data_IF_544302128634
#
_entry.id   IF_544302128634
#
_cell.length_a   1.000
_cell.length_b   1.000
_cell.length_c   1.000
_cell.angle_alpha   90.00
_cell.angle_beta   90.00
_cell.angle_gamma   90.00
#
_symmetry.space_group_name_H-M   'P 1'
#
loop_
_entity.id
_entity.type
_entity.pdbx_description
1 polymer ?
#
# COMPACT_ATOMS: atom_id res chain seq x y z
N UNK A 1 -1.56 6.80 4.13
CA UNK A 1 -2.08 6.57 2.99
C UNK A 1 -3.37 6.71 2.33
N UNK A 2 -4.25 6.61 3.33
CA UNK A 2 -5.53 6.08 2.98
C UNK A 2 -6.41 7.71 2.12
N UNK A 3 -5.52 8.80 2.92
CA UNK A 3 -6.61 10.14 2.57
C UNK A 3 -5.69 10.42 1.43
N UNK A 4 -4.37 9.72 0.79
CA UNK A 4 -4.24 10.07 -0.62
C UNK A 4 -4.53 9.64 -1.60
N UNK A 5 -5.30 8.07 -1.59
CA UNK A 5 -5.82 7.40 -1.89
C UNK A 5 -6.90 7.97 -2.38
N UNK A 6 -8.14 8.67 -1.10
CA UNK A 6 -9.45 8.82 -1.37
C UNK A 6 -8.99 10.36 -2.35
N UNK A 7 -7.76 10.92 -1.78
CA UNK A 7 -7.58 12.27 -3.18
C UNK A 7 -7.47 11.60 -4.17
N UNK A 8 -7.49 10.77 -4.82
CA UNK A 8 -7.42 10.14 -6.28
C UNK A 8 -8.55 9.66 -6.72
N UNK A 9 -9.69 9.37 -5.88
CA UNK A 9 -10.70 8.95 -6.39
C UNK A 9 -11.08 7.55 -6.01
N UNK A 10 -10.20 7.39 -4.92
CA UNK A 10 -10.27 5.44 -4.32
C UNK A 10 -11.37 5.99 -3.43
N UNK A 11 -12.52 5.29 -3.15
CA UNK A 11 -13.51 5.72 -2.15
C UNK A 11 -13.25 4.62 -0.86
N UNK A 12 -14.14 5.25 0.36
CA UNK A 12 -14.09 4.21 1.73
C UNK A 12 -14.90 2.55 1.35
N UNK A 13 -15.52 2.50 0.18
CA UNK A 13 -16.22 1.07 -0.11
C UNK A 13 -15.05 -0.07 -0.68
N UNK A 14 -13.88 0.70 -1.04
CA UNK A 14 -12.87 -0.71 -1.13
C UNK A 14 -11.87 -1.14 -0.57
N UNK A 15 -11.31 -1.93 -1.14
CA UNK A 15 -10.22 -2.68 -0.12
C UNK A 15 -8.70 -2.10 -0.44
N UNK A 16 -8.70 -1.06 0.25
CA UNK A 16 -7.16 -0.64 0.22
C UNK A 16 -5.99 -1.13 0.18
N UNK A 17 -5.64 -2.11 0.84
CA UNK A 17 -4.92 -3.12 0.91
C UNK A 17 -5.07 -3.65 -0.72
N UNK A 18 -6.26 -4.23 -1.26
CA UNK A 18 -6.09 -5.12 -2.78
C UNK A 18 -5.28 -4.17 -3.68
N UNK A 19 -5.47 -2.73 -3.54
CA UNK A 19 -4.77 -1.68 -4.63
C UNK A 19 -3.22 -1.82 -4.86
N UNK A 20 -2.27 -2.62 -3.58
CA UNK A 20 -1.62 -3.10 -4.37
C UNK A 20 -1.32 -4.41 -5.43
N UNK A 21 -1.91 -5.02 -5.18
CA UNK A 21 -2.24 -5.90 -6.53
C UNK A 21 -3.12 -5.54 -7.41
N UNK A 22 -4.67 -4.56 -7.47
CA UNK A 22 -5.29 -3.86 -8.62
C UNK A 22 -4.29 -2.81 -9.44
N UNK A 23 -3.72 -1.95 -8.63
CA UNK A 23 -3.50 -0.63 -8.71
C UNK A 23 -1.87 -0.31 -8.01
N UNK A 24 -0.96 -1.47 -8.48
CA UNK A 24 0.40 -1.19 -7.74
C UNK A 24 1.11 0.20 -8.26
N UNK A 25 0.82 0.84 -9.52
CA UNK A 25 1.34 2.49 -9.88
C UNK A 25 0.89 3.50 -9.17
N UNK A 26 -0.19 3.48 -8.89
CA UNK A 26 -1.16 4.34 -7.73
C UNK A 26 -0.37 4.10 -6.19
N UNK A 27 -0.37 2.87 -6.05
CA UNK A 27 0.33 2.97 -4.85
C UNK A 27 1.72 3.48 -4.22
N UNK A 28 2.64 2.37 -5.34
CA UNK A 28 4.08 3.11 -5.84
C UNK A 28 4.01 4.93 -5.78
N UNK A 29 3.50 5.70 -6.48
CA UNK A 29 3.69 7.03 -6.87
C UNK A 29 3.04 8.08 -5.18
N UNK A 30 2.13 7.58 -5.05
CA UNK A 30 1.61 8.18 -3.34
C UNK A 30 3.33 8.03 -2.39
N UNK A 31 3.63 6.70 -2.58
CA UNK A 31 5.25 6.56 -1.45
C UNK A 31 6.21 7.06 -2.20
N UNK A 32 6.68 7.51 -3.43
CA UNK A 32 7.41 8.00 -4.24
C UNK A 32 6.93 10.19 -3.57
N UNK A 33 5.81 10.09 -3.69
CA UNK A 33 4.99 11.57 -3.25
C UNK A 33 5.48 11.77 -1.49
N UNK A 34 5.36 11.11 -0.99
CA UNK A 34 5.53 10.82 0.64
C UNK A 34 7.53 11.15 0.90
N UNK A 35 8.28 10.29 -0.24
CA UNK A 35 9.45 10.39 -0.25
C UNK A 35 10.23 12.21 -0.95
N UNK A 36 8.97 12.20 -1.96
CA UNK A 36 9.49 13.38 -2.44
C UNK A 36 9.35 15.30 -0.87
N UNK A 37 8.30 14.43 -0.44
CA UNK A 37 8.25 15.45 0.54
C UNK A 37 8.82 15.27 1.68
N UNK A 38 9.98 14.56 1.71
CA UNK A 38 11.08 14.26 2.76
C UNK A 38 10.73 12.98 3.65
N UNK A 39 9.79 12.12 3.82
CA UNK A 39 9.93 10.97 4.61
C UNK A 39 11.13 10.29 4.10
N UNK A 40 11.73 10.45 5.28
CA UNK A 40 12.78 9.14 5.25
C UNK A 40 12.51 7.67 5.86
N UNK A 41 11.11 7.34 6.51
CA UNK A 41 10.62 6.00 6.96
C UNK A 41 8.97 6.15 5.54
N UNK A 42 9.03 5.24 5.26
CA UNK A 42 7.25 4.36 4.76
C UNK A 42 7.03 3.37 5.28
N UNK A 43 5.75 3.23 5.58
CA UNK A 43 4.98 2.20 6.01
C UNK A 43 4.16 1.91 4.72
N UNK A 44 4.32 0.66 4.75
CA UNK A 44 3.83 -0.84 3.48
C UNK A 44 1.94 -0.34 3.69
N UNK A 45 1.75 -0.39 2.95
CA UNK A 45 0.03 -0.23 2.69
C UNK A 45 -0.72 -1.51 2.51
N UNK A 46 -0.27 -2.13 3.92
CA UNK A 46 -0.77 -3.09 4.51
C UNK A 46 -1.60 -3.05 5.86
N UNK A 47 -1.95 -1.61 5.97
CA UNK A 47 -2.80 -1.53 7.38
C UNK A 47 -3.78 -2.39 7.81
N UNK A 48 -4.58 -3.35 6.85
CA UNK A 48 -5.52 -3.85 6.62
C UNK A 48 -5.15 -5.51 6.21
N UNK A 49 -4.13 -5.57 5.62
CA UNK A 49 -3.54 -6.94 5.30
C UNK A 49 -3.77 -8.04 5.87
N UNK A 50 -4.58 -8.75 6.57
CA UNK A 50 -4.17 -9.56 7.31
C UNK A 50 -5.60 -10.65 7.17
N UNK A 51 -5.53 -11.89 7.21
CA UNK A 51 -6.54 -12.47 6.71
C UNK A 51 -7.95 -12.20 7.10
N UNK A 52 -8.09 -12.30 8.46
CA UNK A 52 -9.40 -11.88 9.35
C UNK A 52 -10.27 -10.78 8.78
N UNK A 53 -9.82 -9.42 8.46
CA UNK A 53 -10.29 -7.95 7.60
C UNK A 53 -10.15 -8.80 5.80
N UNK A 54 -8.95 -9.29 5.59
CA UNK A 54 -9.52 -9.36 3.94
C UNK A 54 -10.29 -10.44 3.82
N UNK A 55 -10.50 -11.41 4.60
CA UNK A 55 -11.88 -12.37 4.38
C UNK A 55 -13.28 -11.11 4.23
N UNK A 56 -13.43 -10.17 4.86
CA UNK A 56 -14.55 -9.55 4.44
C UNK A 56 -14.65 -9.09 2.90
N UNK A 57 -13.53 -8.84 1.93
CA UNK A 57 -13.26 -8.53 0.73
C UNK A 57 -12.99 -10.15 -0.14
N UNK A 58 -13.37 -10.86 0.25
CA UNK A 58 -12.87 -12.42 -0.39
C UNK A 58 -11.48 -12.65 -0.48
N UNK A 59 -10.38 -12.51 0.07
CA UNK A 59 -9.34 -12.20 -0.09
C UNK A 59 -8.07 -12.39 0.82
N UNK A 60 -8.66 -13.28 1.63
CA UNK A 60 -8.19 -13.90 3.25
C UNK A 60 -6.93 -15.07 2.25
N UNK A 61 -7.25 -15.83 1.10
CA UNK A 61 -6.75 -16.67 0.28
C UNK A 61 -5.08 -15.57 -0.21
N UNK A 62 -4.92 -14.61 -0.62
CA UNK A 62 -4.12 -13.56 -1.00
C UNK A 62 -3.59 -12.91 -0.46
N UNK A 63 -3.88 -12.89 0.96
CA UNK A 63 -3.11 -12.22 2.43
C UNK A 63 -1.35 -12.20 2.40
N UNK A 64 -0.46 -12.81 1.68
CA UNK A 64 0.63 -13.15 1.57
C UNK A 64 1.29 -12.42 -0.03
N UNK A 65 0.33 -13.09 -0.65
CA UNK A 65 0.35 -11.82 -1.83
C UNK A 65 0.50 -10.66 -1.63
N UNK A 66 -0.39 -9.85 -1.53
CA UNK A 66 -1.15 -8.75 -1.29
C UNK A 66 0.29 -8.27 -0.38
N UNK A 67 0.75 -8.35 0.67
CA UNK A 67 2.02 -8.23 1.74
C UNK A 67 3.34 -7.60 0.72
N UNK A 68 3.28 -8.96 0.21
CA UNK A 68 4.25 -9.11 -0.37
C UNK A 68 4.60 -7.78 -1.70
N UNK A 69 3.46 -7.66 -2.38
CA UNK A 69 3.59 -7.10 -3.46
C UNK A 69 3.72 -5.28 -2.64
N UNK A 70 2.71 -5.16 -1.41
CA UNK A 70 3.01 -3.69 -0.83
C UNK A 70 4.24 -3.52 -0.28
N UNK A 71 5.40 -4.68 0.65
CA UNK A 71 6.36 -4.52 0.70
C UNK A 71 7.29 -4.34 -0.69
N UNK A 72 7.13 -4.67 -1.39
CA UNK A 72 7.76 -4.89 -2.73
C UNK A 72 7.88 -3.21 -3.58
N UNK A 73 5.85 -3.01 -3.66
CA UNK A 73 6.07 -1.37 -3.76
C UNK A 73 6.89 -0.08 -3.10
N UNK A 74 6.86 -0.36 -1.33
CA UNK A 74 6.90 0.67 -0.87
C UNK A 74 8.98 0.47 -1.00
N UNK A 75 9.47 -0.35 -1.18
CA UNK A 75 10.70 -0.99 -1.42
C UNK A 75 11.20 -0.18 -2.65
N UNK A 76 10.41 -0.19 -3.72
CA UNK A 76 10.58 0.35 -5.23
C UNK A 76 10.73 1.71 -4.87
N UNK A 77 9.68 2.48 -4.10
CA UNK A 77 9.36 3.98 -3.96
C UNK A 77 10.37 4.30 -3.07
N UNK A 78 11.03 3.85 -2.14
CA UNK A 78 11.86 4.09 -1.12
C UNK A 78 13.42 3.90 -1.88
N UNK A 79 13.93 3.89 -2.85
CA UNK A 79 14.88 3.48 -3.17
C UNK A 79 16.25 4.04 -2.43
N UNK A 80 17.58 4.39 -2.09
CA UNK A 80 18.57 5.26 -1.42
C UNK A 80 17.76 5.87 -0.45
N UNK A 81 16.90 6.59 -0.21
CA UNK A 81 16.66 7.27 0.45
C UNK A 81 15.31 7.83 1.38
N UNK A 82 15.06 6.16 1.70
CA UNK A 82 14.31 5.85 3.27
C UNK A 82 14.14 4.60 3.51
N UNK A 83 13.77 4.61 4.28
CA UNK A 83 13.47 3.00 5.63
C UNK A 83 12.04 2.33 4.61
N UNK A 84 11.67 1.20 5.04
CA UNK A 84 10.26 1.07 4.82
C UNK A 84 10.41 0.11 6.28
N UNK A 85 9.06 -0.14 6.81
CA UNK A 85 8.49 -0.45 7.52
C UNK A 85 7.37 -0.89 7.17
N UNK A 86 6.52 -2.55 7.93
CA UNK A 86 5.34 -2.79 7.57
C UNK A 86 4.79 -3.68 8.59
#
# INVERSE_FOLDING_TARGET
MGTMLYGRGVFLNVCYDELNLKQPDLVRDIHREYVRAGAELLETNTFGANPVKLATHGLAGDTERVNSAAAGLAREAAGERASVAG
#
